data_IF_590484402831
#
_entry.id   IF_590484402831
#
_cell.length_a   1.000
_cell.length_b   1.000
_cell.length_c   1.000
_cell.angle_alpha   90.00
_cell.angle_beta   90.00
_cell.angle_gamma   90.00
#
_symmetry.space_group_name_H-M   'P 1'
#
loop_
_entity.id
_entity.type
_entity.pdbx_description
1 polymer ?
#
# COMPACT_ATOMS: atom_id res chain seq x y z
N UNK A 1 -21.15 49.04 -7.72
CA UNK A 1 -19.79 48.11 -7.53
C UNK A 1 -19.95 47.16 -6.56
N UNK A 2 -20.87 47.54 -5.67
CA UNK A 2 -21.06 46.69 -4.12
C UNK A 2 -22.15 44.87 -4.37
N UNK A 3 -22.51 44.89 -5.99
CA UNK A 3 -23.17 43.86 -5.48
C UNK A 3 -22.49 42.73 -6.62
N UNK A 4 -21.72 43.49 -7.31
CA UNK A 4 -20.87 42.24 -8.13
C UNK A 4 -19.60 41.60 -7.88
N UNK A 5 -19.25 42.13 -6.50
CA UNK A 5 -18.18 41.33 -5.92
C UNK A 5 -18.95 40.60 -4.70
N UNK A 6 -20.04 41.38 -4.30
CA UNK A 6 -20.90 40.26 -2.95
C UNK A 6 -21.38 38.55 -3.89
N UNK A 7 -21.79 39.28 -5.55
CA UNK A 7 -22.00 38.11 -6.05
C UNK A 7 -20.81 36.56 -6.04
N UNK A 8 -19.72 37.24 -6.51
CA UNK A 8 -18.31 36.53 -6.82
C UNK A 8 -18.03 35.61 -5.70
N UNK A 9 -18.43 36.28 -4.28
CA UNK A 9 -18.16 35.16 -3.65
C UNK A 9 -19.34 34.76 -3.03
N UNK A 10 -20.53 34.72 -3.35
CA UNK A 10 -21.50 33.83 -2.93
C UNK A 10 -22.29 32.80 -3.90
N UNK A 11 -21.67 33.10 -5.75
CA UNK A 11 -22.49 31.85 -6.28
C UNK A 11 -21.67 30.95 -6.27
N UNK A 12 -20.52 30.43 -6.05
CA UNK A 12 -20.07 29.17 -5.81
C UNK A 12 -20.35 28.25 -4.49
N UNK A 13 -20.49 29.38 -3.29
CA UNK A 13 -21.54 28.11 -2.22
C UNK A 13 -22.70 27.90 -2.89
N UNK A 14 -23.29 28.81 -3.33
CA UNK A 14 -24.58 28.86 -3.59
C UNK A 14 -25.29 27.71 -4.22
N UNK A 15 -24.18 27.73 -5.57
CA UNK A 15 -24.17 26.78 -6.74
C UNK A 15 -24.06 25.16 -6.27
N UNK A 16 -22.81 25.05 -5.21
CA UNK A 16 -22.55 24.14 -4.50
C UNK A 16 -23.50 23.47 -3.81
N UNK A 17 -24.37 24.12 -3.08
CA UNK A 17 -25.45 23.86 -2.22
C UNK A 17 -26.55 23.06 -2.73
N UNK A 18 -26.89 24.34 -4.10
CA UNK A 18 -27.97 23.72 -5.32
C UNK A 18 -27.58 22.19 -5.45
N UNK A 19 -26.60 22.22 -6.64
CA UNK A 19 -25.72 21.04 -6.78
C UNK A 19 -26.45 19.57 -6.18
N UNK A 20 -25.77 19.66 -4.55
CA UNK A 20 -25.98 19.03 -3.31
C UNK A 20 -27.45 18.38 -3.48
N UNK A 21 -27.95 19.42 -3.50
CA UNK A 21 -29.45 19.42 -3.06
C UNK A 21 -30.23 18.40 -4.39
N UNK A 22 -29.89 18.64 -5.30
CA UNK A 22 -30.61 18.10 -7.27
C UNK A 22 -29.85 17.12 -6.92
N UNK A 23 -28.52 16.94 -6.38
CA UNK A 23 -28.17 15.23 -6.39
C UNK A 23 -28.52 14.28 -5.81
N UNK A 24 -28.95 15.08 -4.26
CA UNK A 24 -29.84 14.38 -3.49
C UNK A 24 -31.10 13.89 -4.11
N UNK A 25 -31.86 14.96 -4.79
CA UNK A 25 -32.92 15.15 -5.17
C UNK A 25 -33.47 14.00 -6.16
N UNK A 26 -32.55 13.85 -7.12
CA UNK A 26 -32.17 12.87 -8.20
C UNK A 26 -31.54 11.59 -7.65
N UNK A 27 -31.58 11.04 -6.81
CA UNK A 27 -31.06 9.80 -6.15
C UNK A 27 -31.86 8.80 -7.30
N UNK A 28 -31.16 7.75 -8.08
CA UNK A 28 -31.79 6.73 -8.29
C UNK A 28 -32.15 5.33 -6.97
N UNK A 29 -32.41 5.59 -6.27
CA UNK A 29 -33.31 4.92 -5.41
C UNK A 29 -34.10 4.27 -5.56
N UNK A 30 -33.85 2.72 -5.72
CA UNK A 30 -35.14 1.62 -5.90
C UNK A 30 -34.48 0.94 -7.32
N UNK A 31 -33.16 1.67 -7.83
CA UNK A 31 -32.92 0.58 -8.63
C UNK A 31 -31.73 -0.31 -8.52
N UNK A 32 -32.13 -1.40 -8.75
CA UNK A 32 -31.92 -2.33 -7.90
C UNK A 32 -29.87 -2.39 -8.07
N UNK A 33 -29.56 -1.78 -9.49
CA UNK A 33 -28.07 -1.63 -9.86
C UNK A 33 -27.30 -0.71 -9.14
N UNK A 34 -27.85 0.41 -8.57
CA UNK A 34 -27.71 1.45 -7.91
C UNK A 34 -27.90 0.96 -6.14
N UNK A 35 -28.96 0.45 -5.91
CA UNK A 35 -29.49 0.14 -4.48
C UNK A 35 -27.81 -0.98 -4.16
N UNK A 36 -27.36 -1.94 -5.00
CA UNK A 36 -26.44 -3.12 -4.79
C UNK A 36 -25.29 -2.50 -4.41
N UNK A 37 -24.62 -1.00 -5.47
CA UNK A 37 -23.61 -0.51 -5.94
C UNK A 37 -23.23 0.59 -4.29
N UNK A 38 -24.09 0.80 -3.45
CA UNK A 38 -24.44 1.34 -2.08
C UNK A 38 -24.09 0.57 -1.50
N UNK A 39 -24.58 -0.86 -0.99
CA UNK A 39 -24.80 -1.68 -0.53
C UNK A 39 -22.61 -2.45 -0.63
N UNK A 40 -22.62 -2.42 -1.67
CA UNK A 40 -21.31 -2.83 -1.81
C UNK A 40 -20.17 -1.78 -2.02
N UNK A 41 -20.23 -0.92 -1.89
CA UNK A 41 -19.43 0.48 -1.53
C UNK A 41 -19.51 0.28 0.05
N UNK A 42 -20.18 0.46 0.93
CA UNK A 42 -20.16 -0.05 2.68
C UNK A 42 -19.56 -1.38 3.21
N UNK A 43 -19.65 -2.59 2.23
CA UNK A 43 -19.42 -3.68 2.48
C UNK A 43 -17.74 -3.77 2.13
N UNK A 44 -17.28 -3.23 0.85
CA UNK A 44 -16.26 -3.37 0.72
C UNK A 44 -15.24 -2.75 1.28
N UNK A 45 -15.70 -1.54 2.25
CA UNK A 45 -15.22 -0.57 3.06
C UNK A 45 -15.23 -1.16 4.89
N UNK A 46 -16.21 -1.97 5.35
CA UNK A 46 -15.79 -2.39 6.25
C UNK A 46 -15.10 -3.83 6.01
N UNK A 47 -15.04 -4.77 4.66
CA UNK A 47 -14.00 -5.82 4.14
C UNK A 47 -12.58 -5.23 4.81
N UNK A 48 -12.47 -3.87 3.98
CA UNK A 48 -11.37 -3.40 3.97
C UNK A 48 -10.88 -2.91 5.34
N UNK A 49 -11.72 -2.40 5.93
CA UNK A 49 -11.35 -2.15 7.49
C UNK A 49 -11.11 -3.37 8.37
N UNK A 50 -11.48 -4.43 8.15
CA UNK A 50 -11.16 -5.81 8.89
C UNK A 50 -10.02 -6.01 8.57
N UNK A 51 -9.61 -6.19 7.22
CA UNK A 51 -8.87 -6.98 6.96
C UNK A 51 -7.10 -6.39 6.71
N UNK A 52 -7.56 -5.45 6.24
CA UNK A 52 -6.45 -4.45 5.53
C UNK A 52 -6.28 -3.07 6.80
N UNK A 53 -7.42 -2.67 6.91
CA UNK A 53 -6.73 -1.36 8.47
C UNK A 53 -6.60 -1.94 9.23
N UNK A 54 -7.26 -2.29 9.96
CA UNK A 54 -6.36 -3.19 11.35
C UNK A 54 -5.11 -3.61 11.36
N UNK A 55 -5.15 -5.20 10.94
CA UNK A 55 -3.85 -5.70 10.78
C UNK A 55 -2.73 -5.57 9.41
N UNK A 56 -2.96 -4.52 8.75
CA UNK A 56 -1.89 -4.11 7.63
C UNK A 56 -1.47 -2.27 7.86
N UNK A 57 -2.63 -1.40 7.93
CA UNK A 57 -2.17 -0.76 7.57
C UNK A 57 -2.02 0.44 8.83
N UNK A 58 -2.58 -0.01 9.95
CA UNK A 58 -2.35 0.80 11.40
C UNK A 58 -0.22 0.25 11.70
N UNK A 59 -0.02 -1.03 11.44
CA UNK A 59 0.93 -1.32 11.86
C UNK A 59 2.06 -0.46 10.73
N UNK A 60 1.55 -0.26 9.62
CA UNK A 60 2.23 0.17 8.72
C UNK A 60 2.74 1.50 8.72
N UNK A 61 2.06 2.31 9.59
CA UNK A 61 1.61 3.76 10.04
C UNK A 61 3.05 3.80 11.54
N UNK A 62 3.02 3.01 12.30
CA UNK A 62 4.01 2.92 13.51
C UNK A 62 5.07 2.52 12.64
N UNK A 63 5.45 1.49 11.79
CA UNK A 63 7.02 1.18 11.04
C UNK A 63 7.26 2.60 9.84
N UNK A 64 6.55 3.43 9.53
CA UNK A 64 7.03 4.60 9.23
C UNK A 64 7.33 5.24 9.82
N UNK A 65 6.45 5.62 11.10
CA UNK A 65 6.38 6.51 11.90
C UNK A 65 8.24 6.07 13.00
N UNK A 66 8.54 5.33 12.74
CA UNK A 66 10.13 4.26 13.28
C UNK A 66 10.80 4.70 12.56
N UNK A 67 10.73 4.30 11.12
CA UNK A 67 11.50 4.73 10.13
C UNK A 67 12.05 6.11 10.63
N UNK A 68 10.93 6.74 9.83
CA UNK A 68 11.19 8.40 10.34
C UNK A 68 12.05 8.79 11.15
N UNK A 69 11.74 8.51 12.81
CA UNK A 69 12.24 8.30 13.88
C UNK A 69 13.83 7.84 13.92
N UNK A 70 13.41 6.77 14.24
CA UNK A 70 15.05 5.63 14.05
C UNK A 70 15.73 5.08 13.41
N UNK A 71 15.48 5.39 12.25
CA UNK A 71 16.51 5.41 10.76
C UNK A 71 17.23 6.75 10.66
N UNK A 72 18.85 6.39 10.82
CA UNK A 72 19.65 7.44 10.42
C UNK A 72 19.56 7.65 9.35
N UNK A 73 19.39 9.27 9.10
CA UNK A 73 19.08 9.86 7.68
C UNK A 73 20.13 9.65 6.80
N UNK A 74 21.50 9.68 7.13
CA UNK A 74 22.70 9.28 6.73
C UNK A 74 22.58 7.87 6.25
N UNK A 75 22.03 6.63 6.66
CA UNK A 75 21.78 5.25 5.95
C UNK A 75 20.79 5.21 4.84
N UNK A 76 19.76 5.98 5.23
CA UNK A 76 18.75 6.22 3.45
C UNK A 76 19.59 7.18 2.59
N UNK A 77 20.85 8.20 2.94
CA UNK A 77 21.08 9.25 2.40
C UNK A 77 22.38 7.87 1.32
N UNK A 78 23.30 7.14 2.55
CA UNK A 78 24.32 6.15 1.56
C UNK A 78 23.51 5.44 0.64
N UNK A 79 22.17 5.00 1.08
CA UNK A 79 21.55 3.82 0.35
C UNK A 79 20.29 3.68 -0.93
N UNK A 80 19.82 4.85 -0.47
CA UNK A 80 18.59 5.43 -1.42
C UNK A 80 19.06 7.01 -1.81
N UNK A 81 19.86 7.70 -1.32
CA UNK A 81 19.95 9.05 -1.03
C UNK A 81 20.06 9.31 -3.31
N UNK A 82 19.39 10.78 -3.51
CA UNK A 82 20.44 11.23 -4.94
C UNK A 82 21.68 11.18 -5.21
N UNK A 83 22.40 11.14 -4.32
CA UNK A 83 23.72 11.24 -4.92
C UNK A 83 24.30 9.80 -4.10
N UNK A 84 23.77 8.67 -4.07
CA UNK A 84 24.20 7.27 -4.02
C UNK A 84 24.75 6.96 -5.10
N UNK A 85 25.29 5.96 -5.52
CA UNK A 85 25.62 5.26 -6.23
C UNK A 85 24.24 4.47 -7.24
N UNK A 86 23.83 4.52 -7.97
CA UNK A 86 22.89 4.23 -8.87
C UNK A 86 22.52 3.06 -8.95
N UNK A 87 23.93 1.92 -8.83
CA UNK A 87 23.63 0.26 -9.59
C UNK A 87 22.84 0.19 -7.88
N UNK A 88 23.78 0.54 -7.17
CA UNK A 88 23.46 0.06 -5.66
C UNK A 88 21.78 0.43 -5.18
N UNK A 89 21.76 1.99 -5.25
CA UNK A 89 20.35 2.31 -5.11
C UNK A 89 18.68 1.60 -5.46
N UNK A 90 18.79 1.54 -6.82
CA UNK A 90 18.01 0.70 -7.66
C UNK A 90 18.22 -0.33 -7.39
N UNK A 91 18.96 -1.08 -7.51
CA UNK A 91 18.46 -2.55 -7.09
C UNK A 91 18.37 -2.49 -5.72
N UNK A 92 19.00 -1.96 -4.64
CA UNK A 92 18.30 -2.28 -3.55
C UNK A 92 16.37 -1.71 -3.08
N UNK A 93 16.31 -0.75 -4.21
CA UNK A 93 14.67 -0.28 -4.36
C UNK A 93 13.74 -1.19 -5.10
N UNK A 94 14.66 -1.84 -6.11
CA UNK A 94 13.71 -2.96 -7.04
C UNK A 94 13.73 -4.28 -6.30
N UNK A 95 14.74 -4.70 -5.54
CA UNK A 95 14.24 -6.01 -5.04
C UNK A 95 13.52 -5.95 -3.53
N UNK A 96 14.40 -4.84 -2.98
CA UNK A 96 13.65 -5.04 -0.96
C UNK A 96 11.71 -5.22 -1.34
N UNK A 97 10.98 -5.33 -2.66
CA UNK A 97 9.48 -5.32 -2.56
C UNK A 97 9.47 -7.08 -1.95
N UNK A 98 9.93 -7.98 -2.74
CA UNK A 98 10.23 -9.21 -2.70
C UNK A 98 10.49 -9.61 -0.89
N UNK A 99 11.20 -8.93 -0.39
CA UNK A 99 11.77 -9.36 1.32
C UNK A 99 10.58 -9.32 1.68
N UNK A 100 10.32 -8.01 1.85
CA UNK A 100 9.28 -7.01 2.79
C UNK A 100 7.57 -7.34 3.15
N UNK A 101 7.48 -8.28 1.87
CA UNK A 101 5.42 -8.97 1.49
C UNK A 101 4.65 -7.49 2.09
N UNK A 102 4.94 -6.42 1.69
CA UNK A 102 4.22 -5.74 1.76
C UNK A 102 3.42 -5.28 0.65
N UNK A 103 2.04 -5.03 0.90
CA UNK A 103 0.93 -4.34 -0.13
C UNK A 103 0.92 -3.38 -0.29
N UNK A 104 0.58 -2.96 -1.50
CA UNK A 104 0.31 -1.37 -2.01
C UNK A 104 -0.05 -0.17 -1.04
N UNK A 105 -0.84 -0.46 -0.23
CA UNK A 105 -1.33 0.09 1.39
C UNK A 105 -0.51 0.47 1.90
N UNK A 106 0.13 -0.59 2.38
CA UNK A 106 1.84 -0.32 3.20
C UNK A 106 3.13 0.39 2.64
N UNK A 107 3.05 -0.11 1.83
CA UNK A 107 4.73 0.81 0.78
C UNK A 107 4.31 2.18 0.95
N UNK A 108 3.21 2.97 0.94
CA UNK A 108 2.97 3.99 0.60
C UNK A 108 3.77 4.88 1.87
N UNK A 109 3.14 4.79 3.23
CA UNK A 109 4.01 5.18 4.23
C UNK A 109 5.31 4.99 4.42
N UNK A 110 6.04 3.59 4.40
CA UNK A 110 7.24 3.30 4.29
C UNK A 110 8.13 4.45 3.03
N UNK A 111 7.42 4.17 1.59
CA UNK A 111 7.95 5.51 0.92
C UNK A 111 7.90 6.80 1.23
N UNK A 112 6.41 7.37 1.79
CA UNK A 112 7.00 8.72 2.03
C UNK A 112 8.04 8.82 3.50
N UNK A 113 7.89 7.86 4.31
CA UNK A 113 9.26 7.82 5.49
C UNK A 113 10.61 8.54 4.70
N UNK A 114 11.22 7.15 4.03
CA UNK A 114 12.02 7.14 3.32
C UNK A 114 12.25 8.15 2.14
N UNK A 115 11.32 8.77 1.75
CA UNK A 115 11.40 10.21 0.82
C UNK A 115 11.38 11.16 1.34
N UNK A 116 11.03 11.35 3.05
CA UNK A 116 11.03 12.46 3.69
C UNK A 116 12.67 12.90 4.22
N UNK A 117 12.94 11.75 4.54
CA UNK A 117 14.18 11.54 4.71
C UNK A 117 15.45 11.62 3.55
N UNK A 118 14.91 12.26 2.57
CA UNK A 118 15.85 12.55 1.71
C UNK A 118 16.49 11.51 0.31
N UNK A 119 15.88 10.46 0.41
CA UNK A 119 15.71 9.11 -0.72
C UNK A 119 15.74 10.28 -2.11
N UNK A 120 16.47 9.73 -3.43
CA UNK A 120 16.05 10.11 -4.37
C UNK A 120 14.93 9.77 -5.22
N UNK A 121 14.17 10.55 -6.04
CA UNK A 121 13.19 10.51 -6.59
C UNK A 121 13.27 9.26 -6.75
N UNK A 122 14.07 8.89 -8.00
CA UNK A 122 14.30 7.44 -8.76
C UNK A 122 14.22 6.68 -8.26
N UNK A 123 15.12 5.77 -7.39
CA UNK A 123 14.71 4.94 -6.52
C UNK A 123 13.64 4.78 -5.13
N UNK A 124 13.36 6.10 -4.79
CA UNK A 124 12.24 6.06 -4.00
C UNK A 124 10.49 5.45 -4.76
N UNK A 125 10.37 5.80 -6.15
CA UNK A 125 9.15 5.54 -7.31
C UNK A 125 10.16 4.13 -7.62
N UNK A 126 10.86 3.59 -7.95
CA UNK A 126 11.14 2.16 -7.85
C UNK A 126 10.66 1.08 -6.76
N UNK A 127 11.16 1.61 -5.43
CA UNK A 127 10.78 1.05 -4.16
C UNK A 127 9.37 1.10 -4.22
N UNK A 128 8.60 2.09 -4.13
CA UNK A 128 6.67 2.20 -4.30
C UNK A 128 6.22 1.54 -5.57
N UNK A 129 6.95 1.26 -6.37
CA UNK A 129 6.60 0.27 -7.59
C UNK A 129 6.73 -1.18 -7.28
N UNK A 130 7.91 -1.39 -6.85
CA UNK A 130 8.23 -2.46 -6.78
C UNK A 130 7.62 -3.78 -5.48
N UNK A 131 7.47 -2.55 -4.56
CA UNK A 131 6.99 -3.54 -3.07
C UNK A 131 5.35 -4.19 -3.76
N UNK A 132 4.44 -3.84 -3.81
CA UNK A 132 3.29 -4.32 -4.30
C UNK A 132 3.05 -5.56 -5.29
N UNK A 133 4.43 -5.61 -6.14
CA UNK A 133 4.25 -5.98 -7.94
C UNK A 133 5.13 -7.11 -7.73
N UNK A 134 6.37 -7.33 -6.58
CA UNK A 134 6.65 -8.54 -6.15
C UNK A 134 6.73 -8.82 -5.34
N UNK A 135 5.65 -8.84 -4.58
CA UNK A 135 5.53 -9.68 -3.53
C UNK A 135 5.49 -11.20 -3.59
N UNK A 136 6.15 -12.11 -2.85
CA UNK A 136 6.56 -13.18 -2.81
C UNK A 136 5.06 -14.37 -2.65
N UNK A 137 4.05 -13.08 -2.28
CA UNK A 137 2.90 -14.39 -2.41
C UNK A 137 2.16 -14.00 -3.71
N UNK A 138 2.26 -12.80 -4.13
CA UNK A 138 1.49 -12.71 -5.50
C UNK A 138 2.60 -13.18 -6.58
N UNK A 139 3.25 -13.57 -6.49
CA UNK A 139 4.37 -14.24 -7.33
C UNK A 139 4.11 -15.76 -7.46
N UNK A 140 3.59 -16.35 -6.08
CA UNK A 140 3.33 -17.71 -5.89
C UNK A 140 2.03 -17.58 -6.50
N UNK A 141 1.30 -16.84 -6.08
CA UNK A 141 0.26 -17.46 -6.36
C UNK A 141 -0.32 -17.49 -7.78
N UNK A 142 0.30 -16.32 -8.08
CA UNK A 142 0.26 -16.45 -10.23
C UNK A 142 0.67 -17.13 -10.72
N UNK A 143 2.09 -18.00 -10.32
CA UNK A 143 2.43 -19.54 -10.63
C UNK A 143 1.75 -20.09 -10.65
N UNK A 144 1.01 -20.30 -9.52
CA UNK A 144 0.16 -21.44 -9.27
C UNK A 144 -0.93 -21.96 -9.84
N UNK A 145 -1.54 -20.54 -9.96
CA UNK A 145 -3.27 -20.46 -10.22
C UNK A 145 -3.35 -20.37 -12.16
N UNK A 146 -2.03 -19.50 -12.50
CA UNK A 146 -2.41 -18.63 -13.53
C UNK A 146 -1.11 -19.62 -14.58
N UNK A 147 -0.33 -19.84 -13.85
CA UNK A 147 0.67 -20.52 -14.14
C UNK A 147 2.33 -20.26 -14.22
N UNK A 148 3.49 -20.56 -14.42
CA UNK A 148 4.89 -20.28 -14.01
C UNK A 148 4.93 -19.04 -14.94
N UNK A 149 4.76 -19.78 -16.03
CA UNK A 149 5.43 -18.39 -17.07
C UNK A 149 4.73 -17.08 -17.02
N UNK A 150 3.77 -16.73 -16.08
CA UNK A 150 3.38 -15.53 -16.18
C UNK A 150 3.47 -15.23 -14.80
N UNK A 151 3.62 -16.09 -13.42
CA UNK A 151 4.61 -15.23 -12.60
C UNK A 151 6.23 -15.13 -12.50
N UNK A 152 6.43 -15.90 -13.55
CA UNK A 152 8.00 -15.81 -13.87
C UNK A 152 8.09 -13.87 -14.34
N UNK A 153 7.07 -13.91 -15.43
CA UNK A 153 6.92 -12.64 -16.63
C UNK A 153 6.50 -11.80 -15.34
N UNK A 154 5.34 -11.89 -14.37
CA UNK A 154 5.24 -10.64 -13.60
C UNK A 154 6.44 -10.07 -12.99
N UNK A 155 7.09 -11.36 -12.01
CA UNK A 155 8.40 -11.04 -11.18
C UNK A 155 9.41 -10.12 -12.01
N UNK A 156 9.53 -11.05 -13.28
CA UNK A 156 10.91 -9.94 -14.04
C UNK A 156 10.18 -8.71 -14.51
N UNK A 157 9.04 -7.97 -14.92
CA UNK A 157 9.09 -7.37 -15.53
C UNK A 157 8.43 -6.55 -14.37
N UNK A 158 7.99 -6.67 -13.17
CA UNK A 158 8.04 -5.79 -12.02
C UNK A 158 9.26 -5.24 -11.41
N UNK A 159 10.41 -5.89 -11.19
CA UNK A 159 11.76 -5.55 -11.36
C UNK A 159 12.43 -4.71 -12.39
N UNK A 160 12.23 -5.33 -13.63
CA UNK A 160 12.50 -4.10 -14.67
C UNK A 160 11.72 -2.83 -14.72
N UNK A 161 10.79 -2.78 -14.69
CA UNK A 161 9.95 -1.78 -15.01
C UNK A 161 9.92 -0.77 -14.05
N UNK A 162 10.42 -1.21 -12.20
CA UNK A 162 10.46 -0.50 -11.33
C UNK A 162 11.48 0.56 -11.48
N UNK A 163 13.01 -0.17 -12.38
CA UNK A 163 14.10 0.30 -12.03
C UNK A 163 14.07 1.60 -13.40
N UNK A 164 13.24 0.96 -14.93
CA UNK A 164 12.72 1.83 -15.94
C UNK A 164 12.17 3.14 -15.12
N UNK A 165 10.94 3.18 -14.49
CA UNK A 165 10.48 4.23 -14.01
C UNK A 165 11.44 5.15 -13.60
N UNK A 166 11.59 4.58 -12.29
CA UNK A 166 12.35 4.80 -11.48
C UNK A 166 13.26 6.10 -12.21
N UNK A 167 14.25 5.43 -13.06
CA UNK A 167 15.47 6.11 -13.88
C UNK A 167 14.66 7.54 -14.47
N UNK A 168 13.67 7.10 -15.65
CA UNK A 168 12.39 8.24 -16.30
C UNK A 168 11.77 9.27 -15.35
N UNK A 169 11.74 8.94 -14.07
CA UNK A 169 11.16 9.87 -13.21
C UNK A 169 12.41 10.87 -12.65
N UNK A 170 13.88 10.18 -12.22
CA UNK A 170 15.03 10.64 -11.86
C UNK A 170 15.53 11.72 -12.89
N UNK A 171 15.33 11.37 -14.10
CA UNK A 171 15.37 12.09 -15.41
C UNK A 171 14.81 13.12 -15.66
N UNK A 172 13.26 13.05 -15.70
CA UNK A 172 12.26 13.97 -15.53
C UNK A 172 12.15 15.36 -14.89
N UNK A 173 12.87 14.70 -13.49
CA UNK A 173 12.93 15.90 -12.20
C UNK A 173 14.03 15.95 -11.80
N UNK A 174 15.43 15.86 -12.66
CA UNK A 174 16.63 16.01 -12.24
C UNK A 174 17.09 17.37 -11.63
N UNK A 175 16.71 18.20 -11.78
CA UNK A 175 16.69 19.75 -11.05
C UNK A 175 16.43 19.59 -9.38
N UNK A 176 15.45 18.81 -9.11
CA UNK A 176 14.92 18.88 -7.69
C UNK A 176 16.30 17.64 -6.99
N UNK A 177 16.12 16.46 -7.43
CA UNK A 177 17.15 15.53 -6.78
C UNK A 177 18.49 16.39 -6.59
N UNK A 178 18.75 17.21 -7.67
CA UNK A 178 20.51 18.25 -7.42
C UNK A 178 19.94 19.19 -6.24
N UNK A 179 18.91 19.61 -6.28
CA UNK A 179 18.90 20.54 -4.76
C UNK A 179 18.65 19.84 -4.35
N UNK A 180 17.98 18.91 -3.81
CA UNK A 180 17.93 18.13 -2.41
C UNK A 180 19.80 17.67 -2.67
N UNK A 181 20.42 17.36 -3.00
CA UNK A 181 21.66 16.79 -2.83
C UNK A 181 22.50 18.02 -2.46
N UNK A 182 22.46 19.25 -3.10
CA UNK A 182 23.10 20.22 -2.62
C UNK A 182 22.64 20.82 -1.07
N UNK A 183 21.11 20.30 -0.68
CA UNK A 183 20.46 20.28 0.75
C UNK A 183 21.32 19.73 1.56
N UNK A 184 21.44 18.31 1.47
CA UNK A 184 22.03 17.23 1.99
C UNK A 184 23.78 17.69 2.43
N UNK A 185 24.18 18.27 1.26
CA UNK A 185 25.86 18.37 1.44
C UNK A 185 25.95 19.12 2.96
N UNK A 186 25.10 20.42 2.36
CA UNK A 186 24.85 21.18 3.83
C UNK A 186 24.56 21.00 5.11
N UNK A 187 23.79 20.15 5.57
CA UNK A 187 23.31 19.52 6.68
C UNK A 187 23.76 18.88 7.21
N UNK A 188 24.12 19.13 8.53
CA UNK A 188 25.00 18.46 9.42
C UNK A 188 23.97 17.62 10.27
N UNK A 189 23.58 15.97 10.22
CA UNK A 189 22.64 15.10 10.39
C UNK A 189 23.22 14.64 11.85
N UNK A 190 22.57 15.05 12.77
CA UNK A 190 22.85 14.13 14.63
C UNK A 190 22.94 12.59 14.18
N UNK A 191 24.27 11.82 14.09
CA UNK A 191 24.02 10.48 13.82
C UNK A 191 23.64 9.51 15.63
N UNK A 192 21.74 9.11 15.23
CA UNK A 192 21.69 8.64 16.44
C UNK A 192 22.66 7.38 16.16
N UNK A 193 23.43 6.95 16.64
CA UNK A 193 24.37 5.25 16.35
C UNK A 193 23.86 4.07 17.72
N UNK A 194 22.12 3.83 17.25
CA UNK A 194 22.27 2.74 18.06
C UNK A 194 22.99 1.62 16.99
N UNK A 195 23.24 0.17 17.85
CA UNK A 195 23.65 -0.29 17.10
C UNK A 195 22.98 -1.38 16.48
N UNK A 196 23.61 -2.00 15.09
CA UNK A 196 22.26 -2.56 14.42
C UNK A 196 21.87 -3.44 14.75
N UNK A 197 22.33 -4.36 15.27
CA UNK A 197 21.81 -5.50 15.84
C UNK A 197 19.84 -5.13 16.97
N UNK A 198 20.29 -4.08 16.83
CA UNK A 198 18.82 -3.14 18.24
C UNK A 198 18.27 -2.46 16.94
N UNK A 199 18.17 -1.93 16.17
CA UNK A 199 17.60 -1.64 14.73
C UNK A 199 16.58 -3.02 14.38
N UNK A 200 17.83 -4.20 14.24
CA UNK A 200 17.14 -5.36 13.19
C UNK A 200 15.98 -5.89 14.49
N UNK A 201 16.23 -5.97 15.64
CA UNK A 201 15.28 -6.81 16.51
C UNK A 201 14.24 -6.12 16.44
N UNK A 202 14.04 -4.22 16.75
CA UNK A 202 13.11 -3.55 16.67
C UNK A 202 11.90 -3.54 15.22
N UNK A 203 12.81 -3.44 14.34
CA UNK A 203 12.03 -3.52 13.08
C UNK A 203 12.00 -4.54 12.62
N UNK A 204 12.51 -5.57 12.81
CA UNK A 204 12.45 -6.77 12.55
C UNK A 204 10.90 -7.66 13.62
N UNK A 205 10.95 -7.19 14.70
CA UNK A 205 9.65 -6.99 15.48
C UNK A 205 8.27 -6.68 14.55
N UNK A 206 8.57 -5.43 14.40
CA UNK A 206 7.07 -5.11 13.98
C UNK A 206 7.15 -5.47 12.51
N UNK A 207 8.02 -5.68 11.51
CA UNK A 207 7.53 -6.54 10.37
C UNK A 207 6.87 -7.54 10.48
N UNK A 208 7.69 -8.67 11.28
CA UNK A 208 7.38 -9.74 11.85
C UNK A 208 5.57 -9.66 11.96
N UNK A 209 5.43 -9.02 13.34
CA UNK A 209 3.97 -8.82 13.42
C UNK A 209 3.21 -8.36 11.97
N UNK A 210 3.65 -7.38 11.40
CA UNK A 210 3.11 -6.97 9.91
C UNK A 210 2.68 -8.31 9.35
N UNK A 211 3.80 -8.77 9.61
CA UNK A 211 3.76 -10.22 7.86
C UNK A 211 2.66 -11.44 8.49
N UNK A 212 3.19 -11.84 9.69
CA UNK A 212 2.34 -13.32 10.69
C UNK A 212 0.90 -12.76 11.11
N UNK A 213 0.70 -11.52 11.44
CA UNK A 213 -0.65 -11.10 11.46
C UNK A 213 -1.44 -11.70 10.31
N UNK A 214 -0.76 -11.07 9.45
CA UNK A 214 -1.97 -10.77 7.93
C UNK A 214 -1.39 -12.27 7.46
N UNK A 215 -0.94 -13.21 7.77
CA UNK A 215 -0.44 -14.42 6.84
C UNK A 215 -2.26 -15.07 6.30
N UNK A 216 -2.06 -14.88 5.29
CA UNK A 216 -3.41 -15.80 4.76
C UNK A 216 -3.60 -17.28 4.89
N UNK A 217 -4.72 -17.64 4.31
CA UNK A 217 -4.92 -18.94 4.54
C UNK A 217 -5.07 -20.24 3.39
N UNK A 218 -3.47 -20.94 3.53
CA UNK A 218 -3.22 -21.52 2.31
C UNK A 218 -4.36 -22.57 1.30
N UNK A 219 -3.99 -22.39 0.63
CA UNK A 219 -5.16 -23.51 -0.27
C UNK A 219 -4.94 -24.82 0.49
N UNK A 220 -4.07 -25.56 0.49
CA UNK A 220 -3.77 -26.71 0.95
C UNK A 220 -3.49 -26.56 2.55
N UNK A 221 -4.10 -27.53 3.61
CA UNK A 221 -4.08 -27.06 5.12
C UNK A 221 -2.52 -28.62 5.52
N UNK A 222 -2.33 -28.94 4.25
CA UNK A 222 -0.74 -29.94 5.08
C UNK A 222 0.01 -29.54 4.89
N UNK A 223 1.08 -29.15 5.46
CA UNK A 223 2.70 -28.85 4.79
C UNK A 223 2.89 -27.58 5.76
N UNK A 224 4.03 -27.00 5.56
CA UNK A 224 5.03 -25.78 6.21
C UNK A 224 3.87 -24.74 5.95
N UNK A 225 3.07 -24.51 4.79
CA UNK A 225 2.30 -23.19 4.98
C UNK A 225 1.44 -23.07 6.03
N UNK A 226 0.57 -24.56 6.09
CA UNK A 226 -0.54 -24.58 7.12
C UNK A 226 -0.40 -24.65 8.07
N UNK A 227 1.07 -25.24 8.60
CA UNK A 227 1.81 -25.30 10.10
C UNK A 227 1.79 -23.59 10.55
N UNK A 228 2.40 -22.95 9.73
CA UNK A 228 2.55 -21.34 9.90
C UNK A 228 1.46 -20.60 10.27
N UNK A 229 0.53 -20.62 8.97
CA UNK A 229 -1.01 -20.40 9.80
C UNK A 229 -1.49 -20.53 10.88
N UNK A 230 -1.72 -22.17 11.52
CA UNK A 230 -1.99 -22.52 12.57
C UNK A 230 -0.64 -21.70 13.83
N UNK A 231 -0.21 -21.31 13.77
CA UNK A 231 0.46 -21.15 14.24
C UNK A 231 0.82 -19.24 14.24
N UNK A 232 0.05 -18.68 13.62
CA UNK A 232 0.55 -17.45 13.03
C UNK A 232 0.55 -16.16 14.08
N UNK A 233 -0.59 -16.62 15.15
CA UNK A 233 -1.08 -15.83 16.52
C UNK A 233 0.04 -16.05 17.26
N UNK A 234 0.31 -16.83 17.81
CA UNK A 234 1.36 -17.28 18.66
C UNK A 234 3.03 -16.78 18.15
N UNK A 235 3.27 -16.60 16.91
CA UNK A 235 4.08 -15.66 16.32
C UNK A 235 4.21 -14.95 16.66
N UNK A 236 2.43 -14.13 16.42
CA UNK A 236 2.24 -12.67 16.31
C UNK A 236 2.90 -12.16 18.17
N UNK A 237 2.19 -12.55 18.90
CA UNK A 237 2.11 -12.49 20.32
C UNK A 237 3.41 -13.16 20.63
N UNK A 238 4.38 -13.69 20.37
CA UNK A 238 5.74 -13.93 20.82
C UNK A 238 6.41 -12.39 20.40
N UNK A 239 6.29 -12.06 19.32
CA UNK A 239 6.86 -10.83 18.46
C UNK A 239 6.97 -9.80 19.22
N UNK A 240 5.26 -9.46 19.60
CA UNK A 240 4.57 -8.69 20.04
C UNK A 240 4.99 -8.18 21.94
N UNK A 241 5.84 -9.52 22.66
CA UNK A 241 6.53 -9.79 23.80
C UNK A 241 7.44 -9.04 23.61
N UNK A 242 8.28 -9.50 22.61
CA UNK A 242 9.70 -9.21 22.22
C UNK A 242 9.57 -7.46 22.08
N UNK A 243 8.69 -6.89 21.12
CA UNK A 243 8.89 -5.73 20.86
C UNK A 243 8.70 -5.24 22.06
N UNK A 244 7.31 -5.35 23.53
CA UNK A 244 7.59 -4.52 24.42
C UNK A 244 8.82 -5.12 25.12
N UNK A 245 9.26 -5.92 25.50
CA UNK A 245 10.98 -6.05 25.73
C UNK A 245 11.91 -5.04 25.52
N UNK A 246 11.60 -4.79 23.96
CA UNK A 246 13.08 -3.80 23.40
C UNK A 246 12.41 -2.22 23.74
N UNK A 247 10.87 -2.28 23.97
CA UNK A 247 10.67 -0.67 24.04
C UNK A 247 10.84 -0.20 25.43
N UNK A 248 10.70 -1.05 26.23
CA UNK A 248 11.28 -0.72 28.01
C UNK A 248 12.55 -0.97 27.97
N UNK A 249 13.18 -1.50 27.30
CA UNK A 249 15.11 -1.87 27.70
C UNK A 249 15.78 -0.56 26.96
N UNK A 250 15.47 -0.29 25.69
CA UNK A 250 16.26 0.21 24.80
C UNK A 250 15.50 1.66 24.35
N UNK A 251 14.32 1.76 24.56
CA UNK A 251 13.48 3.24 24.23
C UNK A 251 13.00 4.17 25.38
N UNK A 252 13.57 3.29 26.49
CA UNK A 252 13.12 4.22 27.79
C UNK A 252 12.02 4.35 28.16
N UNK A 253 10.40 3.25 27.30
CA UNK A 253 9.28 3.03 27.71
C UNK A 253 9.30 2.64 29.25
N UNK A 254 8.51 3.51 30.14
CA UNK A 254 8.26 2.86 31.42
C UNK A 254 7.67 1.87 31.78
N UNK A 255 8.41 0.92 32.57
CA UNK A 255 8.25 -0.16 32.51
C UNK A 255 6.77 -0.83 32.71
N UNK A 256 5.91 0.04 33.55
CA UNK A 256 4.44 0.20 34.51
C UNK A 256 3.51 0.09 33.09
N UNK A 257 3.97 0.82 32.14
CA UNK A 257 3.03 1.11 30.99
C UNK A 257 3.21 0.07 29.97
N UNK A 258 4.29 -0.60 29.92
CA UNK A 258 4.55 -1.49 28.75
C UNK A 258 3.70 -2.76 29.91
N UNK A 259 3.89 -3.05 31.21
CA UNK A 259 3.18 -4.64 31.82
C UNK A 259 1.62 -4.41 31.19
N UNK A 260 1.31 -2.50 31.44
CA UNK A 260 -0.26 -2.71 31.58
C UNK A 260 -0.88 -2.84 30.06
N UNK A 261 0.21 -2.56 29.36
CA UNK A 261 -0.19 -2.91 28.02
C UNK A 261 -0.24 -4.60 27.72
N UNK A 262 0.77 -5.24 28.01
CA UNK A 262 1.13 -6.71 27.82
C UNK A 262 -0.28 -7.17 28.86
N UNK A 263 -0.43 -6.76 29.72
CA UNK A 263 -1.51 -7.36 30.73
C UNK A 263 -3.38 -7.81 30.04
N UNK A 264 -3.16 -6.33 29.50
CA UNK A 264 -4.03 -5.87 28.84
C UNK A 264 -4.81 -6.55 27.42
N UNK A 265 -3.43 -6.60 26.91
CA UNK A 265 -3.73 -7.93 25.49
C UNK A 265 -3.87 -8.81 25.70
N UNK A 266 -2.80 -9.88 26.76
CA UNK A 266 -2.96 -11.08 26.87
C UNK A 266 -4.32 -11.66 27.62
N UNK A 267 -5.00 -10.33 28.52
CA UNK A 267 -6.05 -10.51 29.26
C UNK A 267 -7.34 -10.66 27.98
N UNK A 268 -7.50 -9.85 26.75
CA UNK A 268 -8.14 -9.79 25.96
C UNK A 268 -7.87 -10.90 25.25
N UNK A 269 -6.50 -11.48 25.20
CA UNK A 269 -6.52 -12.89 24.35
C UNK A 269 -7.25 -14.15 24.78
N UNK A 270 -7.49 -14.07 26.24
CA UNK A 270 -7.92 -15.01 27.17
C UNK A 270 -9.16 -14.75 26.91
N UNK A 271 -9.71 -13.55 26.79
CA UNK A 271 -11.12 -13.30 27.23
C UNK A 271 -11.89 -13.81 25.16
N UNK A 272 -11.49 -13.75 24.42
CA UNK A 272 -11.44 -13.41 23.33
C UNK A 272 -11.05 -14.45 22.11
N UNK A 273 -10.81 -15.88 22.46
CA UNK A 273 -9.74 -16.51 21.59
C UNK A 273 -10.24 -17.06 20.65
N UNK A 274 -11.62 -16.68 20.13
CA UNK A 274 -12.33 -17.04 18.87
C UNK A 274 -11.86 -15.52 17.89
N UNK A 275 -11.49 -14.85 18.46
CA UNK A 275 -11.30 -13.24 17.76
C UNK A 275 -9.63 -12.69 18.04
N UNK A 276 -8.92 -13.21 17.16
CA UNK A 276 -7.65 -12.47 17.71
C UNK A 276 -7.70 -10.97 16.62
N UNK A 277 -8.32 -10.53 15.90
CA UNK A 277 -8.10 -9.11 16.08
C UNK A 277 -8.43 -8.41 17.23
N UNK A 278 -9.13 -9.03 18.61
CA UNK A 278 -9.52 -7.85 19.54
C UNK A 278 -8.34 -7.22 20.56
N UNK A 279 -7.30 -8.70 20.87
CA UNK A 279 -6.38 -8.72 20.67
C UNK A 279 -5.54 -7.30 20.35
N UNK A 280 -4.96 -7.70 18.75
CA UNK A 280 -4.23 -7.00 18.17
C UNK A 280 -4.73 -5.64 18.17
N UNK A 281 -5.94 -5.48 18.65
CA UNK A 281 -6.30 -4.08 18.71
C UNK A 281 -6.13 -3.60 20.21
N UNK A 282 -6.03 -3.79 20.95
CA UNK A 282 -5.82 -3.72 22.33
C UNK A 282 -4.21 -3.39 22.20
N UNK A 283 -3.44 -4.20 21.69
CA UNK A 283 -2.04 -3.96 22.04
C UNK A 283 -1.37 -2.73 21.03
N UNK A 284 -2.00 -2.78 19.71
CA UNK A 284 -2.21 -0.98 19.46
C UNK A 284 -2.49 -0.56 19.95
N UNK A 285 -3.70 0.21 20.23
CA UNK A 285 -4.22 0.96 21.53
C UNK A 285 -3.17 0.38 22.57
N UNK A 286 -2.47 -0.15 23.58
CA UNK A 286 -1.32 -0.26 24.20
C UNK A 286 -0.41 0.20 24.04
N UNK A 287 0.59 0.33 22.58
CA UNK A 287 1.44 0.90 22.19
C UNK A 287 1.02 2.41 21.74
N UNK A 288 0.02 3.18 21.12
CA UNK A 288 -0.50 4.26 21.16
C UNK A 288 -0.67 5.44 22.40
N UNK A 289 -1.31 4.33 23.24
CA UNK A 289 -0.90 5.24 24.35
C UNK A 289 0.61 5.38 25.04
N UNK A 290 1.05 4.22 25.34
CA UNK A 290 2.61 4.23 25.26
C UNK A 290 3.37 5.34 24.45
N UNK A 291 3.20 5.47 23.45
CA UNK A 291 4.05 6.42 22.72
C UNK A 291 3.54 7.75 22.87
N UNK A 292 2.22 8.31 22.71
CA UNK A 292 2.01 9.33 22.89
C UNK A 292 1.82 9.90 24.19
N UNK A 293 1.67 8.89 25.43
CA UNK A 293 2.21 9.87 26.87
C UNK A 293 3.47 9.80 27.10
N UNK A 294 4.60 9.68 26.45
CA UNK A 294 5.95 9.37 26.18
C UNK A 294 6.47 11.15 25.65
N UNK A 295 7.21 11.63 26.46
CA UNK A 295 7.92 13.27 25.65
C UNK A 295 9.26 12.74 25.39
N UNK A 296 9.77 11.50 24.99
CA UNK A 296 11.08 11.14 24.42
C UNK A 296 10.97 11.08 22.56
N UNK A 297 11.79 10.06 22.30
CA UNK A 297 11.59 9.79 20.58
C UNK A 297 10.63 9.00 20.85
N UNK A 298 10.01 8.45 21.68
CA UNK A 298 8.78 7.06 21.58
C UNK A 298 7.82 8.41 21.26
N UNK A 299 7.60 9.36 21.70
CA UNK A 299 6.26 10.83 21.17
C UNK A 299 6.27 11.26 19.62
N UNK A 300 8.14 11.45 19.62
CA UNK A 300 7.85 12.19 18.01
C UNK A 300 7.64 10.93 16.86
N UNK A 301 8.03 9.54 17.53
CA UNK A 301 7.58 8.47 16.84
C UNK A 301 5.83 8.00 16.55
N UNK A 302 5.23 8.75 17.81
CA UNK A 302 3.54 9.00 17.72
C UNK A 302 3.05 10.09 16.71
N UNK A 303 3.77 11.06 16.78
CA UNK A 303 3.63 12.04 16.02
C UNK A 303 4.13 11.79 14.33
N UNK A 304 5.02 11.34 14.20
CA UNK A 304 4.89 10.90 12.93
C UNK A 304 4.14 9.59 12.53
N UNK A 305 3.99 8.88 13.43
CA UNK A 305 2.81 7.51 13.07
C UNK A 305 1.36 8.45 12.57
N UNK A 306 0.82 9.35 13.40
CA UNK A 306 -0.08 10.17 13.60
C UNK A 306 -0.46 10.98 12.41
N UNK A 307 0.57 11.23 12.23
CA UNK A 307 0.79 12.34 11.00
C UNK A 307 0.20 11.69 9.29
N UNK A 308 1.21 10.45 9.28
CA UNK A 308 1.07 9.96 7.79
C UNK A 308 -0.73 8.80 8.03
N UNK A 309 -0.88 8.50 9.53
CA UNK A 309 -2.45 8.30 9.41
C UNK A 309 -3.33 9.16 9.17
N UNK A 310 -3.55 10.55 9.33
CA UNK A 310 -4.19 11.75 9.48
C UNK A 310 -4.13 11.81 7.93
N UNK A 311 -3.10 12.05 6.90
CA UNK A 311 -2.87 11.89 5.91
C UNK A 311 -3.50 10.97 4.92
N UNK A 312 -3.39 9.61 5.18
CA UNK A 312 -3.45 8.74 4.25
C UNK A 312 -4.92 7.95 4.77
N UNK A 313 -5.02 8.21 5.54
CA UNK A 313 -6.56 7.26 6.04
C UNK A 313 -7.66 7.87 5.42
N UNK A 314 -8.19 9.07 5.58
CA UNK A 314 -9.05 9.93 5.01
C UNK A 314 -9.16 9.69 3.20
N UNK A 315 -7.80 9.81 2.91
CA UNK A 315 -8.04 9.60 1.46
C UNK A 315 -8.30 8.49 0.73
N UNK A 316 -7.82 7.42 1.48
CA UNK A 316 -7.95 5.65 1.67
C UNK A 316 -9.49 5.65 1.28
N UNK A 317 -10.16 5.91 2.63
CA UNK A 317 -11.52 6.18 3.38
C UNK A 317 -12.12 5.83 1.85
N UNK A 318 -12.08 7.21 1.38
CA UNK A 318 -12.77 7.99 -0.17
C UNK A 318 -12.73 7.42 -0.90
N UNK A 319 -11.73 6.34 -1.67
CA UNK A 319 -11.27 5.81 -2.33
C UNK A 319 -11.52 4.62 -2.82
N UNK A 320 -11.05 3.69 -0.96
CA UNK A 320 -12.45 2.39 -1.15
C UNK A 320 -13.81 2.52 -1.32
N UNK A 321 -14.52 3.78 -1.25
CA UNK A 321 -15.98 3.79 -0.95
C UNK A 321 -16.16 4.10 -2.63
N UNK A 322 -15.63 5.20 -3.05
CA UNK A 322 -15.84 5.18 -4.72
C UNK A 322 -15.52 4.06 -5.36
N UNK A 323 -14.62 3.13 -5.14
CA UNK A 323 -14.32 1.89 -5.62
C UNK A 323 -14.95 0.78 -5.79
N UNK A 324 -15.46 0.71 -4.14
CA UNK A 324 -16.77 -0.43 -4.15
C UNK A 324 -18.06 -0.24 -4.84
N UNK A 325 -18.45 1.70 -4.45
CA UNK A 325 -19.05 2.21 -5.58
C UNK A 325 -19.56 1.70 -7.07
N UNK A 326 -18.60 1.89 -7.68
CA UNK A 326 -18.15 1.51 -8.94
C UNK A 326 -17.98 0.62 -9.65
N UNK A 327 -17.00 -0.77 -8.50
CA UNK A 327 -16.18 -1.89 -9.14
C UNK A 327 -17.09 -3.01 -7.99
N UNK A 328 -17.41 -3.04 -6.92
CA UNK A 328 -18.21 -3.76 -6.10
C UNK A 328 -17.27 -4.41 -5.17
N UNK A 329 -17.37 -5.58 -4.99
CA UNK A 329 -15.96 -6.40 -4.13
C UNK A 329 -16.43 -7.89 -5.02
N UNK A 330 -15.36 -8.72 -4.61
CA UNK A 330 -14.94 -9.92 -5.27
C UNK A 330 -16.30 -10.80 -4.98
N UNK A 331 -16.57 -11.11 -6.17
CA UNK A 331 -18.15 -11.62 -6.33
C UNK A 331 -19.56 -11.02 -6.36
N UNK A 332 -19.36 -9.55 -6.04
CA UNK A 332 -20.55 -9.08 -6.22
C UNK A 332 -20.24 -8.15 -6.96
N UNK A 333 -21.01 -7.31 -8.07
CA UNK A 333 -20.82 -6.05 -8.93
C UNK A 333 -21.73 -4.87 -8.65
N UNK A 334 -20.40 -4.04 -8.44
CA UNK A 334 -21.23 -2.14 -8.30
C UNK A 334 -22.18 -1.67 -9.44
N UNK A 335 -21.79 -0.37 -9.48
CA UNK A 335 -22.45 0.45 -10.88
C UNK A 335 -21.71 -0.09 -12.61
N UNK A 336 -20.93 -0.67 -12.50
CA UNK A 336 -19.65 -0.83 -14.21
C UNK A 336 -19.85 -2.72 -13.78
N UNK A 337 -20.57 -3.01 -15.04
CA UNK A 337 -20.96 -4.73 -14.61
C UNK A 337 -19.51 -5.62 -15.04
N UNK A 338 -19.61 -6.80 -14.71
CA UNK A 338 -18.03 -7.25 -14.51
C UNK A 338 -18.25 -7.92 -16.16
N UNK A 339 -19.49 -7.64 -17.09
CA UNK A 339 -19.56 -8.46 -18.60
C UNK A 339 -18.76 -7.18 -19.33
N UNK A 340 -18.99 -5.86 -19.01
CA UNK A 340 -18.11 -4.69 -20.07
C UNK A 340 -17.01 -5.12 -19.69
N UNK A 341 -16.30 -5.42 -18.56
CA UNK A 341 -14.80 -4.79 -18.57
C UNK A 341 -14.24 -6.43 -19.13
N UNK A 342 -15.06 -7.80 -18.58
CA UNK A 342 -14.73 -9.14 -20.20
C UNK A 342 -14.82 -8.54 -21.10
N UNK A 343 -15.62 -8.32 -22.13
CA UNK A 343 -15.22 -7.70 -23.22
C UNK A 343 -14.67 -6.81 -23.52
N UNK A 344 -14.23 -5.82 -22.65
CA UNK A 344 -13.56 -5.22 -23.34
C UNK A 344 -12.12 -5.20 -22.97
N UNK A 345 -11.44 -5.83 -22.29
CA UNK A 345 -10.41 -6.65 -22.36
C UNK A 345 -9.76 -8.05 -22.49
N UNK A 346 -10.97 -8.23 -23.26
CA UNK A 346 -11.13 -9.53 -24.40
C UNK A 346 -9.87 -9.84 -25.01
N UNK A 347 -8.62 -11.66 -25.28
CA UNK A 347 -8.57 -11.33 -26.51
C UNK A 347 -7.06 -10.89 -26.15
N UNK A 348 -5.83 -10.48 -26.90
CA UNK A 348 -4.70 -9.87 -26.91
C UNK A 348 -4.52 -8.77 -27.97
N UNK A 349 -4.84 -7.78 -27.78
CA UNK A 349 -4.83 -6.80 -28.47
C UNK A 349 -4.21 -5.78 -27.73
N UNK A 350 -3.36 -4.74 -28.80
CA UNK A 350 -2.64 -3.75 -27.73
C UNK A 350 -3.98 -2.74 -27.09
N UNK A 351 -5.07 -2.56 -27.64
CA UNK A 351 -6.22 -1.91 -26.94
C UNK A 351 -6.39 -3.14 -25.61
N UNK A 352 -6.82 -4.02 -25.79
CA UNK A 352 -6.87 -4.86 -24.85
C UNK A 352 -5.96 -4.94 -23.20
N UNK A 353 -5.16 -4.81 -24.11
CA UNK A 353 -3.61 -4.43 -22.65
C UNK A 353 -3.82 -3.50 -22.17
N UNK A 354 -4.19 -2.61 -23.22
CA UNK A 354 -4.40 -1.04 -22.73
C UNK A 354 -5.18 -0.33 -21.85
N UNK A 355 -6.73 -1.32 -22.12
CA UNK A 355 -7.68 -1.02 -20.94
C UNK A 355 -7.45 -2.06 -20.13
N UNK A 356 -6.98 -3.29 -20.04
CA UNK A 356 -6.94 -3.60 -18.70
C UNK A 356 -5.84 -3.50 -17.66
N UNK A 357 -4.76 -2.66 -18.24
CA UNK A 357 -3.43 -1.42 -17.53
C UNK A 357 -4.23 -0.36 -17.07
N UNK A 358 -5.37 0.14 -17.94
CA UNK A 358 -5.91 1.03 -17.45
C UNK A 358 -6.74 1.04 -16.69
N UNK A 359 -7.93 0.29 -16.54
CA UNK A 359 -8.54 -0.51 -15.50
C UNK A 359 -7.87 -0.92 -14.08
N UNK A 360 -7.52 -1.96 -14.46
CA UNK A 360 -5.93 -2.15 -13.29
C UNK A 360 -5.99 -1.24 -12.54
N UNK A 361 -5.34 -0.22 -12.94
CA UNK A 361 -5.05 0.86 -12.25
C UNK A 361 -5.95 2.08 -11.71
N UNK A 362 -7.25 1.67 -11.56
CA UNK A 362 -8.19 2.11 -10.53
C UNK A 362 -9.00 0.93 -9.89
N UNK A 363 -8.27 -0.11 -10.17
CA UNK A 363 -9.34 -1.65 -9.43
C UNK A 363 -8.35 -1.25 -8.10
N UNK A 364 -9.59 -1.33 -7.30
CA UNK A 364 -8.84 -1.69 -5.83
C UNK A 364 -8.68 -3.47 -5.49
N UNK A 365 -8.04 -4.30 -5.84
CA UNK A 365 -8.04 -5.50 -5.40
C UNK A 365 -6.63 -5.95 -3.88
N UNK A 366 -7.10 -6.57 -3.38
CA UNK A 366 -5.58 -6.96 -2.49
C UNK A 366 -5.27 -8.31 -3.59
N UNK A 367 -3.87 -8.18 -3.49
CA UNK A 367 -2.74 -9.30 -4.06
C UNK A 367 -3.40 -10.82 -4.22
N UNK A 368 -4.49 -11.00 -3.00
CA UNK A 368 -4.90 -12.33 -3.09
C UNK A 368 -5.64 -12.24 -3.17
N UNK A 369 -6.92 -11.80 -3.64
CA UNK A 369 -7.78 -11.59 -4.26
C UNK A 369 -7.67 -11.72 -5.95
N UNK A 370 -6.97 -10.57 -6.53
CA UNK A 370 -6.39 -10.44 -7.76
C UNK A 370 -6.18 -11.36 -8.50
N UNK A 371 -5.71 -12.54 -7.93
CA UNK A 371 -5.23 -13.62 -9.22
C UNK A 371 -6.17 -14.25 -9.25
N UNK A 372 -7.38 -14.60 -8.32
CA UNK A 372 -8.62 -15.45 -8.80
C UNK A 372 -9.66 -14.73 -9.53
N UNK A 373 -9.48 -13.02 -9.20
CA UNK A 373 -10.07 -12.57 -10.23
C UNK A 373 -9.78 -12.68 -11.90
N UNK A 374 -8.77 -11.98 -12.05
CA UNK A 374 -7.75 -12.43 -13.03
C UNK A 374 -7.85 -14.35 -13.86
N UNK A 375 -7.84 -15.29 -13.11
CA UNK A 375 -7.95 -16.61 -13.68
C UNK A 375 -9.81 -16.36 -14.21
N UNK A 376 -10.54 -16.14 -13.24
CA UNK A 376 -12.08 -15.81 -13.76
C UNK A 376 -12.39 -14.90 -14.80
N UNK A 377 -11.28 -13.73 -15.37
CA UNK A 377 -11.41 -13.02 -16.45
C UNK A 377 -10.72 -13.83 -17.46
N UNK A 378 -9.72 -14.77 -17.11
CA UNK A 378 -8.88 -15.81 -18.18
C UNK A 378 -10.32 -17.05 -18.95
N UNK A 379 -10.54 -17.17 -17.82
CA UNK A 379 -11.77 -18.14 -18.24
C UNK A 379 -13.26 -17.81 -18.51
N UNK A 380 -12.97 -16.51 -19.41
CA UNK A 380 -14.16 -15.48 -19.60
C UNK A 380 -13.73 -15.17 -21.28
N UNK A 381 -12.55 -15.04 -21.51
CA UNK A 381 -11.64 -15.03 -22.56
C UNK A 381 -10.74 -13.86 -22.72
N UNK A 382 -9.92 -13.61 -21.83
CA UNK A 382 -9.30 -12.24 -21.51
C UNK A 382 -8.13 -13.13 -21.64
N UNK A 383 -6.91 -12.81 -22.39
CA UNK A 383 -5.99 -13.10 -22.98
C UNK A 383 -4.88 -13.16 -21.34
N UNK A 384 -3.82 -14.01 -22.23
CA UNK A 384 -2.64 -14.01 -21.10
C UNK A 384 -1.30 -12.37 -20.96
N UNK A 385 -1.84 -11.68 -22.18
CA UNK A 385 -1.09 -10.24 -22.19
C UNK A 385 -2.00 -9.47 -21.66
N UNK A 386 -3.21 -9.14 -21.54
CA UNK A 386 -4.49 -8.47 -20.69
C UNK A 386 -3.89 -8.58 -19.43
N UNK A 387 -4.13 -10.18 -18.98
CA UNK A 387 -3.89 -10.36 -17.62
C UNK A 387 -2.58 -10.25 -16.69
N UNK A 388 -1.38 -10.11 -17.86
CA UNK A 388 0.02 -9.73 -16.77
C UNK A 388 -0.30 -8.26 -16.84
N UNK A 389 -0.96 -7.02 -18.14
CA UNK A 389 -0.76 -5.75 -17.67
C UNK A 389 -1.84 -5.13 -16.47
N UNK A 390 -2.64 -5.99 -16.44
CA UNK A 390 -3.69 -5.97 -14.71
C UNK A 390 -2.58 -5.90 -14.07
N UNK A 391 -2.16 -7.42 -13.55
CA UNK A 391 -0.98 -7.60 -12.78
C UNK A 391 -0.12 -6.76 -12.06
N UNK A 392 0.25 -5.96 -13.13
CA UNK A 392 1.64 -5.11 -13.07
C UNK A 392 1.17 -3.62 -12.98
N UNK A 393 -0.24 -3.40 -13.25
CA UNK A 393 -0.81 -2.05 -13.08
C UNK A 393 -1.75 -1.98 -11.47
N UNK A 394 -2.49 -3.03 -11.20
CA UNK A 394 -3.42 -2.86 -10.30
C UNK A 394 -2.72 -2.71 -8.82
N UNK A 395 -1.70 -3.42 -8.67
CA UNK A 395 -1.08 -3.59 -7.31
C UNK A 395 -0.31 -2.07 -6.94
N UNK A 396 0.07 -1.50 -8.05
CA UNK A 396 1.17 -0.65 -8.19
C UNK A 396 0.14 0.54 -8.13
N UNK A 397 -0.68 0.79 -8.50
CA UNK A 397 -2.04 1.44 -8.64
C UNK A 397 -3.33 1.44 -8.28
N UNK A 398 -4.17 2.59 -7.58
CA UNK A 398 -5.04 2.27 -7.36
C UNK A 398 -5.18 3.53 -6.83
N UNK A 399 -7.02 3.67 -6.74
CA UNK A 399 -7.47 5.44 -6.98
C UNK A 399 -6.98 5.62 -5.45
N UNK A 400 -7.13 5.03 -4.24
CA UNK A 400 -6.57 5.35 -2.89
C UNK A 400 -5.59 5.32 -3.17
N UNK A 401 -3.94 4.85 -3.52
CA UNK A 401 -2.90 4.60 -3.50
C UNK A 401 -2.34 6.33 -4.33
N UNK A 402 -2.99 6.72 -5.61
CA UNK A 402 -2.55 7.72 -6.01
C UNK A 402 -3.37 9.06 -5.66
N UNK A 403 -4.34 9.07 -4.88
CA UNK A 403 -4.72 10.21 -3.73
C UNK A 403 -3.56 10.35 -2.88
N UNK A 404 -2.94 9.47 -2.30
CA UNK A 404 -1.99 9.54 -1.30
C UNK A 404 -0.74 10.00 -1.93
N UNK A 405 0.06 9.17 -2.83
CA UNK A 405 1.27 9.66 -3.51
C UNK A 405 1.00 11.39 -4.09
N UNK A 406 -0.10 11.60 -4.51
CA UNK A 406 -0.32 12.65 -4.67
C UNK A 406 0.12 13.77 -3.61
N UNK A 407 -0.72 13.40 -2.47
CA UNK A 407 0.01 14.05 -1.41
C UNK A 407 1.20 14.52 -1.12
N UNK A 408 2.07 13.20 -1.38
CA UNK A 408 3.73 13.03 -1.26
C UNK A 408 4.61 13.77 -2.10
N UNK A 409 3.97 14.08 -4.18
CA UNK A 409 4.99 14.33 -4.93
C UNK A 409 4.42 15.42 -5.01
N UNK A 410 2.76 15.38 -4.77
CA UNK A 410 2.42 16.68 -5.56
C UNK A 410 1.59 15.80 -6.95
N UNK A 411 0.87 16.71 -7.79
CA UNK A 411 0.23 16.07 -8.71
C UNK A 411 0.99 16.04 -9.88
N UNK A 412 1.47 16.74 -10.58
CA UNK A 412 2.57 16.64 -11.65
C UNK A 412 3.30 14.88 -11.64
N UNK A 413 4.06 15.37 -10.74
CA UNK A 413 4.77 14.11 -10.67
C UNK A 413 3.99 12.80 -10.72
N UNK A 414 3.04 12.58 -9.97
CA UNK A 414 1.92 11.31 -9.56
C UNK A 414 1.24 10.96 -11.00
N UNK A 415 0.92 12.00 -11.77
CA UNK A 415 0.22 11.56 -12.96
C UNK A 415 1.21 11.41 -13.74
N UNK A 416 2.49 11.56 -13.87
CA UNK A 416 3.35 10.99 -14.88
C UNK A 416 3.91 9.66 -14.26
N UNK A 417 4.17 9.57 -12.98
CA UNK A 417 4.02 7.97 -12.81
C UNK A 417 2.86 7.18 -13.00
N UNK A 418 1.78 7.49 -12.64
CA UNK A 418 0.37 7.09 -13.06
C UNK A 418 0.50 6.28 -14.36
N UNK A 419 1.02 7.29 -15.40
CA UNK A 419 1.33 7.31 -16.92
C UNK A 419 2.15 6.22 -17.24
N UNK A 420 3.08 6.48 -16.66
CA UNK A 420 4.56 5.43 -16.98
C UNK A 420 3.97 4.28 -16.92
N UNK A 421 3.43 4.01 -15.52
CA UNK A 421 2.75 2.86 -15.39
C UNK A 421 1.84 1.39 -16.34
N UNK A 422 0.58 2.90 -16.32
CA UNK A 422 0.20 2.16 -17.33
C UNK A 422 0.51 2.29 -18.49
N UNK A 423 1.27 2.62 -19.41
CA UNK A 423 2.23 2.28 -20.35
C UNK A 423 3.21 1.09 -20.51
N UNK A 424 3.97 0.98 -19.30
CA UNK A 424 4.51 0.14 -19.35
C UNK A 424 4.07 -0.80 -19.33
N UNK A 425 2.86 -1.17 -17.74
CA UNK A 425 2.09 -2.66 -17.97
C UNK A 425 1.33 -2.98 -19.11
N UNK A 426 1.19 -1.70 -20.52
CA UNK A 426 0.83 -2.28 -21.49
C UNK A 426 1.52 -2.97 -22.41
N UNK A 427 2.54 -1.96 -22.61
CA UNK A 427 3.73 -2.69 -23.44
C UNK A 427 4.05 -3.85 -23.14
N UNK A 428 4.44 -4.03 -21.80
CA UNK A 428 4.51 -5.67 -20.93
C UNK A 428 3.25 -6.76 -21.71
N UNK A 429 2.30 -6.50 -21.49
CA UNK A 429 1.53 -7.25 -21.60
C UNK A 429 1.48 -7.48 -22.87
N UNK A 430 1.47 -6.47 -23.67
CA UNK A 430 1.12 -6.93 -25.07
C UNK A 430 2.27 -7.81 -25.89
N UNK A 431 3.67 -7.32 -25.41
CA UNK A 431 4.83 -8.27 -25.60
C UNK A 431 4.77 -10.31 -25.10
N UNK A 432 4.52 -9.54 -24.06
CA UNK A 432 3.94 -11.08 -23.24
C UNK A 432 2.98 -11.77 -24.02
N UNK A 433 1.85 -11.63 -24.54
CA UNK A 433 0.97 -11.93 -25.00
C UNK A 433 1.48 -12.14 -26.70
N UNK A 434 2.08 -11.43 -27.14
CA UNK A 434 2.63 -11.85 -28.69
C UNK A 434 3.56 -12.91 -28.34
N UNK A 435 4.34 -13.41 -27.65
CA UNK A 435 5.03 -14.56 -27.35
C UNK A 435 4.55 -15.53 -26.72
N UNK A 436 3.28 -15.73 -26.06
CA UNK A 436 3.20 -16.90 -25.31
C UNK A 436 1.65 -17.05 -25.49
N UNK A 437 0.61 -16.32 -26.23
CA UNK A 437 -0.19 -16.55 -27.15
C UNK A 437 -0.58 -17.51 -28.13
N UNK A 438 0.30 -18.92 -27.70
CA UNK A 438 0.13 -19.82 -28.29
C UNK A 438 -1.03 -20.56 -27.46
#
# INVERSE_FOLDING_TARGET
MIGRERWMTIWKPMAAILAIFLAFYFLPLGWSRFDNALVEALALAQWYAQEHVILCLLPAFYISGAIAVFISQASVMRYLGAGANKILAYGVASVSGTILAVCSCTVLPLFAGIYRMGAGLGPAIAFLYSGPAINVLAIVLTAAVLGPSLGTARAVGAIFFSVVIGLIMAALYRNEDQARVKAQVMASFPEILRPLWQNMLYFGSLAGILVFANWAKPQEVAGLWGAIYAAKWMITAFLGALLAVVLWRWFGARWWKVAVAVLLTGGAALLFPAQPQVPFVVGLIGLTVLTSTSQNELGDWFDQSWGFARQILPLLFVGVLIAGFLLGRPGHEGLIPSTWVAVAVGGNSLLANFVASFLGAFMYFATLTEVPIVQGLVGAGMGQGPALALLLAGPALSLPNMLVIRSVLGTQKTLVFVTLVIVFATLTGWIYGAWFAV
#
